data_IF_732889989026
#
_entry.id   IF_732889989026
#
_cell.length_a   1.000
_cell.length_b   1.000
_cell.length_c   1.000
_cell.angle_alpha   90.00
_cell.angle_beta   90.00
_cell.angle_gamma   90.00
#
_symmetry.space_group_name_H-M   'P 1'
#
loop_
_entity.id
_entity.type
_entity.pdbx_description
1 polymer ?
#
# COMPACT_ATOMS: atom_id res chain seq x y z
N UNK A 1 -6.10 -4.99 0.24
CA UNK A 1 -4.86 -4.54 1.09
C UNK A 1 -3.59 -3.46 -0.07
N UNK A 2 -2.89 -2.73 0.54
CA UNK A 2 -2.71 -1.68 0.12
C UNK A 2 -0.82 -1.39 0.88
N UNK A 3 -0.26 -1.10 0.22
CA UNK A 3 1.35 -0.77 0.65
C UNK A 3 1.77 1.01 0.07
N UNK A 4 2.36 1.43 1.02
CA UNK A 4 3.07 2.91 1.09
C UNK A 4 4.45 2.28 0.74
N UNK A 5 4.78 2.51 0.02
CA UNK A 5 6.49 2.31 -0.75
C UNK A 5 7.37 3.68 -1.14
N UNK A 6 8.21 4.09 -0.33
CA UNK A 6 8.68 5.00 -0.39
C UNK A 6 9.92 5.13 -1.64
N UNK A 7 9.27 4.91 -3.00
CA UNK A 7 9.70 4.60 -4.11
C UNK A 7 8.67 5.65 -5.05
N UNK A 8 9.23 6.53 -5.61
CA UNK A 8 8.87 7.50 -6.36
C UNK A 8 8.64 6.89 -7.89
N UNK A 9 9.44 6.11 -8.17
CA UNK A 9 9.05 5.76 -9.33
C UNK A 9 8.41 4.68 -9.62
N UNK A 10 7.07 4.83 -10.12
CA UNK A 10 5.92 4.00 -10.31
C UNK A 10 6.23 2.33 -11.23
N UNK A 11 7.21 2.56 -12.30
CA UNK A 11 7.72 2.11 -13.20
C UNK A 11 8.98 0.61 -12.23
N UNK A 12 9.40 0.88 -11.34
CA UNK A 12 10.68 0.41 -10.49
C UNK A 12 9.52 -0.08 -9.55
N UNK A 13 8.89 0.25 -8.84
CA UNK A 13 7.63 -0.07 -8.10
C UNK A 13 7.44 -1.80 -9.06
N UNK A 14 6.75 -1.39 -10.34
CA UNK A 14 6.23 -2.49 -10.75
C UNK A 14 7.10 -3.56 -11.27
N UNK A 15 8.57 -3.25 -11.28
CA UNK A 15 9.65 -4.01 -11.91
C UNK A 15 9.65 -4.61 -10.70
N UNK A 16 10.07 -4.29 -9.50
CA UNK A 16 10.09 -5.15 -8.72
C UNK A 16 9.41 -6.01 -7.75
N UNK A 17 7.85 -6.08 -7.82
CA UNK A 17 6.74 -6.57 -8.52
C UNK A 17 6.86 -7.27 -9.39
N UNK A 18 7.28 -7.72 -10.12
CA UNK A 18 7.74 -8.56 -11.76
C UNK A 18 6.89 -8.83 -12.58
N UNK A 19 6.33 -7.26 -12.30
CA UNK A 19 4.79 -6.86 -13.24
C UNK A 19 5.73 -6.88 -14.82
N UNK A 20 4.88 -7.15 -15.70
CA UNK A 20 5.79 -7.15 -17.06
C UNK A 20 5.15 -5.61 -17.89
N UNK A 21 6.44 -4.64 -18.49
CA UNK A 21 5.65 -3.52 -18.61
C UNK A 21 4.86 -4.13 -20.14
N UNK A 22 5.44 -4.63 -20.71
CA UNK A 22 4.31 -4.70 -22.39
C UNK A 22 2.52 -5.44 -21.86
N UNK A 23 2.44 -5.55 -20.37
CA UNK A 23 0.77 -6.15 -20.28
C UNK A 23 0.48 -4.80 -18.76
N UNK A 24 0.93 -4.03 -18.73
CA UNK A 24 0.81 -2.99 -17.93
C UNK A 24 0.01 -1.97 -18.73
N UNK A 25 -1.34 -2.02 -18.02
CA UNK A 25 -2.10 -0.43 -18.10
C UNK A 25 -1.92 0.66 -17.54
N UNK A 26 -1.85 1.56 -18.41
CA UNK A 26 -1.79 3.32 -17.66
C UNK A 26 -3.71 3.47 -17.53
N UNK A 27 -3.84 3.51 -16.53
CA UNK A 27 -5.55 3.73 -15.91
C UNK A 27 -5.63 4.55 -14.49
N UNK A 28 -6.80 5.27 -13.93
CA UNK A 28 -7.07 5.70 -12.94
C UNK A 28 -7.48 4.74 -12.67
N UNK A 29 -8.08 5.03 -10.95
CA UNK A 29 -8.84 4.46 -9.82
C UNK A 29 -10.24 3.42 -9.94
N UNK A 30 -10.93 4.03 -10.80
CA UNK A 30 -11.96 3.72 -10.95
C UNK A 30 -12.07 2.94 -12.11
N UNK A 31 -11.34 2.68 -13.23
CA UNK A 31 -11.00 1.92 -14.26
C UNK A 31 -10.47 0.43 -12.90
N UNK A 32 -9.64 0.51 -12.11
CA UNK A 32 -8.61 -0.25 -11.70
C UNK A 32 -9.67 -0.96 -10.65
N UNK A 33 -10.14 -0.19 -10.27
CA UNK A 33 -11.38 -1.01 -9.67
C UNK A 33 -12.36 -1.82 -10.50
N UNK A 34 -12.47 -2.05 -11.82
CA UNK A 34 -13.50 -2.56 -12.62
C UNK A 34 -12.79 -4.38 -12.23
N UNK A 35 -11.58 -4.15 -11.85
CA UNK A 35 -11.25 -5.74 -11.77
C UNK A 35 -10.89 -6.03 -9.92
N UNK A 36 -11.82 -5.50 -9.23
CA UNK A 36 -11.49 -5.60 -7.96
C UNK A 36 -12.42 -7.24 -7.61
N UNK A 37 -11.81 -8.27 -6.94
CA UNK A 37 -13.16 -9.01 -6.37
C UNK A 37 -13.21 -10.15 -7.54
N UNK A 38 -12.48 -9.93 -8.95
CA UNK A 38 -12.31 -11.25 -9.73
C UNK A 38 -11.86 -12.60 -9.15
N UNK A 39 -12.64 -13.23 -8.25
CA UNK A 39 -12.07 -14.61 -7.33
C UNK A 39 -12.69 -15.96 -8.55
N UNK A 40 -11.50 -16.73 -8.88
CA UNK A 40 -11.81 -17.26 -9.54
C UNK A 40 -10.64 -18.27 -10.05
N UNK A 41 -9.30 -18.31 -9.73
CA UNK A 41 -8.44 -18.51 -10.54
C UNK A 41 -7.85 -17.62 -11.51
N UNK A 42 -7.81 -16.21 -11.34
CA UNK A 42 -6.89 -14.76 -11.95
C UNK A 42 -6.19 -14.57 -11.33
N UNK A 43 -4.99 -14.22 -12.55
CA UNK A 43 -3.65 -13.64 -11.58
C UNK A 43 -4.17 -12.43 -11.06
N UNK A 44 -2.78 -11.97 -9.74
CA UNK A 44 -2.34 -11.37 -9.14
C UNK A 44 -2.42 -9.95 -9.39
N UNK A 45 -3.46 -8.71 -9.05
CA UNK A 45 -3.46 -7.99 -9.76
C UNK A 45 -3.13 -6.80 -8.64
N UNK A 46 -2.40 -5.42 -9.00
CA UNK A 46 -2.06 -4.44 -8.26
C UNK A 46 -2.11 -3.05 -9.60
N UNK A 47 -2.95 -2.50 -8.52
CA UNK A 47 -2.51 -0.80 -9.35
C UNK A 47 -1.51 -0.08 -8.65
N UNK A 48 -0.73 0.63 -9.41
CA UNK A 48 0.55 1.34 -8.60
C UNK A 48 0.45 2.61 -9.02
N UNK A 49 0.83 3.66 -8.05
CA UNK A 49 0.37 4.88 -8.62
C UNK A 49 0.92 5.95 -7.59
N UNK A 50 1.48 6.77 -8.19
CA UNK A 50 2.50 7.72 -7.29
C UNK A 50 1.37 8.22 -6.10
N UNK A 51 2.15 8.81 -4.84
CA UNK A 51 1.42 9.25 -4.03
C UNK A 51 1.62 10.68 -3.33
N UNK A 52 2.98 10.99 -3.10
CA UNK A 52 3.90 11.94 -2.92
C UNK A 52 5.31 11.98 -3.48
N UNK A 53 5.97 13.25 -3.66
CA UNK A 53 7.67 13.39 -4.02
C UNK A 53 8.00 12.07 -2.59
N UNK A 54 8.89 11.23 -3.75
CA UNK A 54 9.53 10.07 -2.84
C UNK A 54 8.51 9.16 -2.30
N UNK A 55 7.17 8.67 -2.31
CA UNK A 55 6.06 8.13 -2.32
C UNK A 55 5.33 7.73 -3.56
N UNK A 56 5.16 6.00 -3.37
CA UNK A 56 4.08 5.45 -4.03
C UNK A 56 3.01 4.95 -3.36
N UNK A 57 1.74 4.10 -3.59
CA UNK A 57 1.29 3.20 -3.42
C UNK A 57 1.17 2.36 -4.31
N UNK A 58 0.73 1.14 -3.87
CA UNK A 58 0.49 -0.33 -4.19
C UNK A 58 -1.01 -0.33 -3.42
N UNK A 59 -1.62 -0.71 -4.75
CA UNK A 59 -3.11 -1.50 -4.08
C UNK A 59 -3.49 -3.21 -4.98
N UNK A 60 -3.58 -4.01 -4.06
CA UNK A 60 -3.89 -5.26 -4.43
C UNK A 60 -5.11 -5.54 -4.75
N UNK A 61 -5.38 -5.87 -5.48
CA UNK A 61 -7.05 -5.55 -6.10
C UNK A 61 -8.13 -7.37 -6.01
N UNK A 62 -7.31 -8.06 -6.11
CA UNK A 62 -7.65 -9.62 -6.03
C UNK A 62 -6.91 -9.79 -4.20
N UNK A 63 -6.96 -9.28 -3.38
CA UNK A 63 -6.73 -9.68 -2.11
C UNK A 63 -5.79 -10.53 -1.76
N UNK A 64 -4.44 -10.83 -2.81
CA UNK A 64 -3.45 -11.54 -2.48
C UNK A 64 -2.61 -10.43 -2.76
N UNK A 65 -1.56 -10.53 -1.88
CA UNK A 65 -0.72 -9.54 -1.62
C UNK A 65 0.86 -9.74 -1.89
N UNK A 66 1.62 -9.61 -2.65
CA UNK A 66 3.34 -10.45 -2.64
C UNK A 66 3.89 -9.68 -2.12
N UNK A 67 5.45 -10.28 -1.37
CA UNK A 67 6.11 -10.13 -0.67
C UNK A 67 6.69 -8.68 -0.30
N UNK A 68 6.74 -7.80 0.44
CA UNK A 68 7.20 -6.69 0.78
C UNK A 68 8.17 -6.56 0.60
N UNK A 69 8.97 -7.44 0.81
CA UNK A 69 10.62 -8.03 0.96
C UNK A 69 11.36 -6.75 0.11
N UNK A 70 10.83 -7.26 -1.81
CA UNK A 70 11.55 -6.82 -2.68
C UNK A 70 11.39 -5.45 -2.81
N UNK A 71 10.20 -4.97 -2.62
CA UNK A 71 9.72 -3.29 -2.34
C UNK A 71 10.70 -2.78 -1.25
N UNK A 72 11.55 -3.21 -0.10
CA UNK A 72 11.85 -2.17 0.58
C UNK A 72 13.39 -2.79 0.59
N UNK A 73 14.45 -3.52 -0.43
CA UNK A 73 15.68 -3.34 -0.64
C UNK A 73 16.07 -1.77 -1.02
N UNK A 74 17.17 -1.63 -0.85
CA UNK A 74 18.20 -0.59 -0.80
C UNK A 74 17.65 0.96 -0.34
N UNK A 75 17.51 0.72 1.00
CA UNK A 75 17.03 1.68 1.92
C UNK A 75 15.71 2.40 2.00
N UNK A 76 15.04 1.32 1.23
CA UNK A 76 13.26 2.01 0.71
C UNK A 76 12.51 1.33 2.18
N UNK A 77 11.45 2.11 2.83
CA UNK A 77 10.47 1.56 3.62
C UNK A 77 8.97 1.56 3.15
N UNK A 78 8.43 0.15 3.32
CA UNK A 78 6.94 -0.06 3.18
C UNK A 78 6.39 -0.26 4.43
N UNK A 79 5.17 0.41 4.23
CA UNK A 79 4.07 0.32 5.19
C UNK A 79 2.79 -0.57 4.50
N UNK A 80 2.14 -1.89 5.44
CA UNK A 80 1.47 -2.08 4.95
C UNK A 80 0.21 -2.19 5.82
N UNK A 81 -0.74 -2.16 4.85
CA UNK A 81 -1.94 -2.04 5.24
C UNK A 81 -3.07 -3.26 4.89
N UNK A 82 -3.44 -4.33 5.56
CA UNK A 82 -4.25 -5.40 5.70
C UNK A 82 -5.21 -5.48 6.43
N UNK A 83 -6.50 -5.97 5.35
CA UNK A 83 -7.73 -6.27 6.47
C UNK A 83 -8.23 -7.40 5.73
N UNK A 84 -8.10 -8.71 6.85
CA UNK A 84 -8.40 -10.23 7.00
C UNK A 84 -9.72 -9.87 6.79
N UNK A 85 -10.60 -10.11 6.04
CA UNK A 85 -11.85 -10.04 5.66
C UNK A 85 -12.91 -11.24 5.69
N UNK A 86 -11.84 -12.12 6.63
CA UNK A 86 -12.54 -13.17 7.08
C UNK A 86 -13.38 -13.16 8.71
N UNK A 87 -12.20 -12.56 9.52
CA UNK A 87 -12.96 -11.76 10.98
C UNK A 87 -13.15 -10.39 11.20
N UNK A 88 -12.97 -9.47 10.05
CA UNK A 88 -13.24 -8.29 10.03
C UNK A 88 -12.30 -7.62 10.43
N UNK A 89 -10.64 -7.72 10.85
CA UNK A 89 -10.01 -6.96 11.79
C UNK A 89 -8.79 -6.66 10.76
N UNK A 90 -7.88 -5.51 11.03
CA UNK A 90 -6.79 -5.00 10.38
C UNK A 90 -5.68 -5.39 11.00
N UNK A 91 -5.00 -6.34 10.26
CA UNK A 91 -3.34 -6.59 10.85
C UNK A 91 -2.91 -4.74 11.05
N UNK A 92 -1.85 -4.86 12.38
CA UNK A 92 -0.98 -3.96 12.62
C UNK A 92 -0.63 -3.26 11.46
N UNK A 93 -0.21 -1.90 11.75
CA UNK A 93 0.16 -1.14 10.40
C UNK A 93 1.78 -1.59 10.57
N UNK A 94 2.27 -2.66 9.95
CA UNK A 94 3.16 -3.31 9.58
C UNK A 94 4.81 -2.47 9.08
N UNK A 95 5.89 -2.56 9.30
CA UNK A 95 6.81 -1.57 8.95
C UNK A 95 7.48 -2.51 8.49
N UNK A 96 8.54 -2.52 7.19
CA UNK A 96 9.17 -3.34 6.40
C UNK A 96 10.26 -2.62 5.65
N UNK A 97 11.74 -2.82 6.02
CA UNK A 97 12.57 -1.77 5.90
C UNK A 97 13.46 -2.97 5.61
N UNK A 98 14.26 -2.58 4.17
CA UNK A 98 15.73 -3.55 3.45
C UNK A 98 15.52 -5.21 3.79
N UNK A 99 14.37 -5.50 3.34
CA UNK A 99 14.23 -6.95 3.71
C UNK A 99 13.55 -7.32 5.42
N UNK A 100 13.59 -6.53 5.58
CA UNK A 100 13.24 -6.89 7.43
C UNK A 100 12.30 -6.05 7.80
N UNK A 101 11.05 -7.39 8.47
CA UNK A 101 9.73 -7.02 8.88
C UNK A 101 10.37 -7.63 9.99
N UNK A 102 10.52 -6.68 11.43
CA UNK A 102 10.79 -6.90 12.85
C UNK A 102 10.14 -6.21 13.46
N UNK A 103 8.44 -5.17 12.95
CA UNK A 103 7.49 -4.70 14.04
C UNK A 103 6.69 -3.82 13.13
N UNK A 104 5.88 -3.19 13.67
CA UNK A 104 5.01 -2.06 13.77
C UNK A 104 5.74 -0.73 13.18
N UNK A 105 4.70 0.13 12.64
CA UNK A 105 5.37 1.77 12.75
C UNK A 105 5.33 1.99 14.15
N UNK A 106 4.94 1.57 14.81
CA UNK A 106 4.46 2.20 16.72
C UNK A 106 5.71 1.61 17.53
N UNK A 107 6.50 0.30 16.96
CA UNK A 107 7.64 0.10 17.88
C UNK A 107 9.05 0.74 17.43
N UNK A 108 8.85 1.87 16.22
CA UNK A 108 9.65 2.86 15.62
C UNK A 108 9.78 4.45 16.16
N UNK A 109 10.57 4.46 17.04
CA UNK A 109 10.98 6.03 17.94
C UNK A 109 10.49 7.45 16.81
N UNK A 110 11.67 6.76 15.46
CA UNK A 110 11.52 8.02 14.21
C UNK A 110 9.84 8.39 13.41
N UNK A 111 9.30 7.37 13.85
CA UNK A 111 7.65 7.31 13.10
C UNK A 111 7.08 8.07 14.52
N UNK A 112 7.21 7.81 15.80
CA UNK A 112 6.50 8.45 17.25
C UNK A 112 5.91 9.89 16.66
N UNK A 113 6.14 10.60 16.15
CA UNK A 113 5.53 11.60 16.05
C UNK A 113 4.49 12.00 15.21
N UNK A 114 4.09 11.00 14.32
CA UNK A 114 3.34 10.82 13.48
C UNK A 114 2.08 10.10 13.99
N UNK A 115 1.78 9.48 15.40
CA UNK A 115 0.91 9.17 15.46
C UNK A 115 0.83 9.35 17.08
N UNK A 116 1.70 9.66 18.05
CA UNK A 116 2.20 10.17 19.27
C UNK A 116 0.64 11.10 20.06
N UNK A 117 -0.03 12.02 18.99
CA UNK A 117 -1.01 12.99 19.43
C UNK A 117 -2.55 12.57 18.92
N UNK A 118 -2.38 11.56 18.29
CA UNK A 118 -3.71 10.57 17.36
C UNK A 118 -4.62 10.23 18.93
N UNK A 119 -5.74 10.43 18.82
CA UNK A 119 -7.29 9.51 19.73
C UNK A 119 -8.20 9.39 18.74
N UNK A 120 -7.84 7.86 18.30
CA UNK A 120 -8.59 6.71 17.74
C UNK A 120 -9.76 6.03 18.61
N UNK A 121 -10.56 5.50 18.26
CA UNK A 121 -11.04 4.10 18.78
C UNK A 121 -10.64 3.18 18.11
N UNK A 122 -9.25 1.98 18.78
CA UNK A 122 -8.59 1.30 18.06
C UNK A 122 -9.44 0.32 18.47
N UNK A 123 -10.46 0.34 18.89
CA UNK A 123 -11.67 -1.30 19.47
C UNK A 123 -12.38 -1.20 18.11
N UNK A 124 -12.56 -0.51 17.23
CA UNK A 124 -13.56 -0.56 16.59
C UNK A 124 -12.49 -0.42 14.83
N UNK A 125 -12.81 -1.37 13.90
CA UNK A 125 -12.11 -1.27 12.47
C UNK A 125 -12.23 0.10 11.90
N UNK A 126 -13.00 0.65 11.69
CA UNK A 126 -13.18 2.43 11.33
C UNK A 126 -12.05 3.05 11.94
N UNK A 127 -11.87 2.99 13.73
CA UNK A 127 -11.03 3.65 14.16
C UNK A 127 -9.31 3.58 13.70
N UNK A 128 -9.27 2.26 13.56
CA UNK A 128 -8.19 1.59 13.06
C UNK A 128 -7.46 1.98 11.81
N UNK A 129 -8.82 1.81 11.27
CA UNK A 129 -8.26 2.16 9.30
C UNK A 129 -8.24 4.03 9.73
N UNK A 130 -9.26 4.52 10.20
CA UNK A 130 -8.69 6.05 10.32
C UNK A 130 -7.75 6.05 10.63
N UNK A 131 -7.16 5.86 12.15
CA UNK A 131 -5.71 6.21 12.40
C UNK A 131 -4.55 5.47 11.39
N UNK A 132 -4.56 4.93 10.88
CA UNK A 132 -3.50 4.36 9.54
C UNK A 132 -3.47 4.74 8.95
N UNK A 133 -4.62 5.35 7.71
CA UNK A 133 -4.89 6.39 6.98
C UNK A 133 -4.08 7.82 7.25
N UNK A 134 -4.17 8.39 8.76
CA UNK A 134 -4.12 9.15 8.69
C UNK A 134 -2.33 8.96 9.04
N UNK A 135 -1.85 8.30 9.93
CA UNK A 135 -0.38 8.10 10.09
C UNK A 135 0.00 8.23 8.70
N UNK A 136 -0.22 7.54 7.76
CA UNK A 136 0.32 7.20 6.97
C UNK A 136 0.31 8.42 6.01
N UNK A 137 -0.62 8.93 5.69
CA UNK A 137 -1.00 10.79 5.22
C UNK A 137 0.09 11.63 5.87
N UNK A 138 0.16 11.46 6.90
CA UNK A 138 1.56 12.74 7.73
C UNK A 138 2.99 12.00 7.45
N UNK A 139 3.49 10.42 7.36
CA UNK A 139 4.53 9.65 6.66
C UNK A 139 4.36 10.11 5.95
N UNK A 140 3.88 10.10 4.38
CA UNK A 140 4.25 10.21 3.24
C UNK A 140 4.08 11.80 2.78
N UNK A 141 3.85 12.31 3.72
CA UNK A 141 3.22 13.80 3.20
C UNK A 141 1.97 14.30 2.47
N UNK A 142 0.96 13.13 1.94
CA UNK A 142 -0.46 13.33 1.35
C UNK A 142 -1.39 12.44 2.23
N UNK A 143 -2.24 13.12 1.93
CA UNK A 143 -3.28 12.04 2.20
C UNK A 143 -4.32 12.09 1.29
N UNK A 144 -5.13 10.80 0.97
CA UNK A 144 -6.23 10.00 0.10
C UNK A 144 -6.58 10.78 0.12
N UNK A 145 -7.40 11.90 -1.35
CA UNK A 145 -7.93 12.57 -1.59
C UNK A 145 -8.84 12.54 -2.74
N UNK A 146 -9.72 13.07 -3.14
CA UNK A 146 -10.68 12.78 -4.72
C UNK A 146 -9.01 13.55 -5.91
N UNK A 147 -8.33 14.43 -5.52
CA UNK A 147 -7.29 14.65 -7.05
C UNK A 147 -6.44 13.22 -6.81
N UNK A 148 -5.75 12.63 -5.89
CA UNK A 148 -5.81 11.58 -5.92
C UNK A 148 -6.25 9.80 -6.23
N UNK A 149 -7.63 10.21 -6.30
CA UNK A 149 -8.23 9.17 -6.70
C UNK A 149 -8.60 9.19 -8.33
N UNK A 150 -8.00 10.27 -8.76
CA UNK A 150 -8.68 10.78 -10.28
C UNK A 150 -6.96 10.56 -10.88
N UNK A 151 -5.96 10.42 -10.02
CA UNK A 151 -4.31 10.46 -10.52
C UNK A 151 -4.43 9.09 -11.36
N UNK A 152 -3.81 9.39 -12.61
CA UNK A 152 -3.25 7.93 -13.13
C UNK A 152 -2.52 7.31 -12.57
N UNK A 153 -2.30 6.24 -12.54
CA UNK A 153 -1.68 4.97 -12.14
C UNK A 153 -1.25 3.26 -13.31
N UNK A 154 -0.97 2.45 -12.75
CA UNK A 154 -0.21 1.79 -13.97
C UNK A 154 -0.48 0.51 -12.95
N UNK A 155 -2.03 -0.20 -13.72
CA UNK A 155 -2.51 -1.43 -13.82
C UNK A 155 -1.81 -2.78 -14.16
N UNK A 156 -1.38 -3.55 -13.76
CA UNK A 156 -0.74 -4.95 -13.83
C UNK A 156 -1.11 -5.99 -13.53
N UNK A 157 -0.18 -7.24 -13.75
CA UNK A 157 -0.53 -8.35 -13.49
C UNK A 157 0.80 -8.92 -12.24
N UNK A 158 1.01 -9.35 -11.26
CA UNK A 158 1.92 -9.92 -10.49
C UNK A 158 1.99 -11.26 -10.69
N UNK A 159 3.42 -11.94 -11.29
CA UNK A 159 3.26 -13.10 -11.33
C UNK A 159 3.12 -14.23 -10.10
N UNK A 160 2.88 -15.34 -10.27
CA UNK A 160 2.72 -16.31 -8.79
C UNK A 160 4.40 -16.33 -8.53
#
# INVERSE_FOLDING_TARGET
MAQWVSIEDIGEVARRLHIEAETTVVCDFQAAMEFYGYKSGGSHRAWITRLAPGWSLVLYLNGLRSSPEALSLGGQRVFDVSCIYGIGEIDELSYIHDGVWDGTIYDEEEYRIYWEDLRYDLNSLEGQLEEYLCVLGRVSGRFLDRDWFSSQGLLGIIPE
#
